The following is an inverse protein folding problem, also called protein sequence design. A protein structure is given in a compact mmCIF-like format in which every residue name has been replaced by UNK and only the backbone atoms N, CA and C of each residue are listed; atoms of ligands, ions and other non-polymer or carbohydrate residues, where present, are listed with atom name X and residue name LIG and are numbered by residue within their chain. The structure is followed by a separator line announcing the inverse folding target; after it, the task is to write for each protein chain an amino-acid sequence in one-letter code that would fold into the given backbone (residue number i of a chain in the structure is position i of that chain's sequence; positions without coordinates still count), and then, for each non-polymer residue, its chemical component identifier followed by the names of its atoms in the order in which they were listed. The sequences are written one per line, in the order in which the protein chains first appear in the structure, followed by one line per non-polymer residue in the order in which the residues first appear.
data_IF_698310520354
#
_entry.id   IF_698310520354
#
_cell.length_a   1.000
_cell.length_b   1.000
_cell.length_c   1.000
_cell.angle_alpha   90.00
_cell.angle_beta   90.00
_cell.angle_gamma   90.00
#
_symmetry.space_group_name_H-M   'P 1'
#
loop_
_entity.id
_entity.type
_entity.pdbx_description
1 polymer ?
#
# COMPACT_ATOMS: atom_id res chain seq x y z
N UNK A 1 22.96 -47.25 25.54
CA UNK A 1 22.23 -46.14 25.40
C UNK A 1 22.35 -44.78 24.72
N UNK A 2 22.24 -44.75 23.38
CA UNK A 2 22.25 -43.93 22.20
C UNK A 2 21.52 -42.87 22.53
N UNK A 3 21.81 -41.62 22.91
CA UNK A 3 20.88 -40.53 23.22
C UNK A 3 20.35 -40.23 21.98
N UNK A 4 19.07 -40.38 21.21
CA UNK A 4 18.23 -40.08 20.57
C UNK A 4 19.12 -38.37 20.06
N UNK A 5 20.11 -38.49 18.98
CA UNK A 5 20.41 -37.26 18.83
C UNK A 5 19.10 -36.47 17.92
N UNK A 6 18.37 -35.44 18.74
CA UNK A 6 17.50 -35.14 18.33
C UNK A 6 17.67 -33.75 16.77
N UNK A 7 16.77 -33.50 16.12
CA UNK A 7 16.63 -32.70 14.96
C UNK A 7 17.33 -31.18 15.44
N UNK A 8 17.49 -31.36 16.67
CA UNK A 8 17.95 -30.22 17.89
C UNK A 8 19.42 -30.29 17.12
N UNK A 9 20.01 -30.89 16.96
CA UNK A 9 21.61 -30.85 16.88
C UNK A 9 22.49 -29.80 16.05
N UNK A 10 21.05 -28.91 14.82
CA UNK A 10 21.50 -28.06 13.82
C UNK A 10 21.35 -26.69 14.50
N UNK A 11 20.60 -26.66 16.08
CA UNK A 11 20.76 -25.40 16.51
C UNK A 11 21.35 -25.61 17.65
N UNK A 12 22.91 -24.35 17.85
CA UNK A 12 23.33 -24.57 19.23
C UNK A 12 22.50 -24.15 20.24
N UNK A 13 20.83 -23.55 20.73
CA UNK A 13 20.51 -23.74 22.06
C UNK A 13 18.84 -23.37 20.96
N UNK A 14 18.49 -23.86 21.96
CA UNK A 14 16.70 -23.39 21.98
C UNK A 14 16.17 -22.01 21.05
N UNK A 15 16.72 -21.33 21.63
CA UNK A 15 16.98 -19.39 20.91
C UNK A 15 17.05 -19.28 19.52
N UNK A 16 18.23 -20.02 18.93
CA UNK A 16 18.23 -20.25 17.54
C UNK A 16 17.25 -20.92 16.66
N UNK A 17 16.84 -21.87 17.51
CA UNK A 17 15.70 -22.86 16.63
C UNK A 17 14.52 -22.06 16.59
N UNK A 18 14.05 -21.50 17.79
CA UNK A 18 13.33 -20.38 17.74
C UNK A 18 13.05 -19.07 16.70
N UNK A 19 14.49 -18.78 16.63
CA UNK A 19 14.40 -17.57 16.14
C UNK A 19 14.33 -18.37 14.09
N UNK A 20 15.00 -19.18 14.35
CA UNK A 20 14.93 -19.43 12.59
C UNK A 20 12.97 -20.30 12.53
N UNK A 21 12.56 -20.80 13.11
CA UNK A 21 11.36 -21.25 13.00
C UNK A 21 10.69 -19.76 12.90
N UNK A 22 10.84 -18.64 13.44
CA UNK A 22 10.11 -17.02 13.24
C UNK A 22 10.53 -16.41 12.10
N UNK A 23 11.30 -16.65 11.50
CA UNK A 23 12.16 -15.98 10.55
C UNK A 23 12.06 -16.73 9.40
N UNK A 24 11.27 -17.98 9.17
CA UNK A 24 11.15 -18.58 7.89
C UNK A 24 10.73 -18.09 6.95
N UNK A 25 9.19 -17.22 7.22
CA UNK A 25 8.14 -17.05 6.41
C UNK A 25 8.45 -15.70 6.14
N UNK A 26 9.90 -14.67 6.22
CA UNK A 26 9.79 -13.48 6.65
C UNK A 26 10.14 -13.08 5.06
N UNK A 27 9.57 -12.40 4.28
CA UNK A 27 9.26 -11.56 3.15
C UNK A 27 9.77 -9.97 3.28
N UNK A 28 11.02 -9.53 2.08
CA UNK A 28 11.57 -8.52 1.76
C UNK A 28 11.22 -7.86 0.77
N UNK A 29 10.92 -6.43 0.85
CA UNK A 29 10.94 -5.75 -0.32
C UNK A 29 11.73 -5.65 -0.63
N UNK A 30 12.20 -5.15 -2.65
CA UNK A 30 13.94 -4.92 -2.76
C UNK A 30 13.98 -3.39 -2.82
N UNK A 31 15.47 -3.58 -2.15
CA UNK A 31 15.65 -2.09 -1.97
C UNK A 31 15.95 -1.12 -3.13
N UNK A 32 15.94 -0.22 -3.13
CA UNK A 32 15.66 1.48 -3.62
C UNK A 32 14.54 1.06 -5.13
N UNK A 33 13.33 0.61 -4.69
CA UNK A 33 12.32 0.65 -4.97
C UNK A 33 11.19 1.80 -4.99
N UNK A 34 10.50 1.94 -6.10
CA UNK A 34 9.33 2.64 -5.71
C UNK A 34 8.05 1.09 -5.18
N UNK A 35 7.44 1.60 -4.22
CA UNK A 35 6.71 0.51 -3.30
C UNK A 35 5.36 1.27 -3.26
N UNK A 36 4.03 0.62 -3.56
CA UNK A 36 2.69 0.93 -3.53
C UNK A 36 2.22 0.46 -2.68
N UNK A 37 1.33 0.83 -1.52
CA UNK A 37 0.74 0.72 0.13
C UNK A 37 -0.54 1.29 -0.19
N UNK A 38 -1.54 -0.20 -0.28
CA UNK A 38 -3.06 0.37 -0.44
C UNK A 38 -3.82 -0.49 0.71
N UNK A 39 -4.56 0.68 1.61
CA UNK A 39 -5.55 -0.36 2.50
C UNK A 39 -6.81 0.39 1.80
N UNK A 40 -7.56 -1.14 2.47
CA UNK A 40 -8.86 -1.30 2.16
C UNK A 40 -9.83 -1.32 3.36
N UNK A 41 -11.22 -0.71 2.69
CA UNK A 41 -12.07 -0.59 4.09
C UNK A 41 -12.94 -2.02 3.78
N UNK A 42 -12.67 -3.07 4.92
CA UNK A 42 -13.38 -4.10 4.91
C UNK A 42 -14.60 -4.00 5.35
N UNK A 43 -15.67 -4.59 4.30
CA UNK A 43 -17.04 -4.17 4.85
C UNK A 43 -17.58 -2.95 4.77
N UNK A 44 -17.13 -1.91 4.00
CA UNK A 44 -17.45 -0.44 4.59
C UNK A 44 -18.57 -0.27 3.85
N UNK A 45 -18.56 -0.97 2.61
CA UNK A 45 -20.05 -0.15 1.97
C UNK A 45 -21.39 -0.61 2.58
N UNK A 46 -21.23 -1.65 3.27
CA UNK A 46 -22.43 -1.87 4.05
C UNK A 46 -22.69 -1.13 5.39
N UNK A 47 -21.74 -0.35 5.92
CA UNK A 47 -21.92 0.16 7.24
C UNK A 47 -21.60 1.49 6.90
N UNK A 48 -21.17 2.12 6.01
CA UNK A 48 -21.56 3.23 5.05
C UNK A 48 -22.51 4.15 4.84
N UNK A 49 -23.38 2.93 3.95
CA UNK A 49 -24.83 3.10 3.26
C UNK A 49 -25.90 3.25 4.31
N UNK A 50 -25.46 3.30 5.69
CA UNK A 50 -26.72 2.74 6.72
C UNK A 50 -26.43 4.48 7.48
N UNK A 51 -24.91 4.73 7.59
CA UNK A 51 -24.83 5.82 8.60
C UNK A 51 -24.54 6.97 8.15
N UNK A 52 -24.02 7.47 6.59
CA UNK A 52 -23.40 8.65 5.91
C UNK A 52 -24.53 8.83 5.06
N UNK A 53 -24.34 9.75 4.30
CA UNK A 53 -25.19 10.84 3.25
C UNK A 53 -24.81 10.27 1.93
N UNK A 54 -25.77 9.55 1.13
CA UNK A 54 -25.43 9.06 -0.44
C UNK A 54 -25.75 10.34 -1.11
N UNK A 55 -24.70 10.68 -2.24
CA UNK A 55 -23.76 9.36 -2.45
C UNK A 55 -22.62 9.85 -2.01
N UNK A 56 -22.25 11.41 -1.16
CA UNK A 56 -21.16 11.51 -0.90
C UNK A 56 -21.23 12.32 0.63
N UNK A 57 -19.73 11.95 1.85
CA UNK A 57 -20.72 12.15 2.87
C UNK A 57 -19.06 13.20 3.21
N UNK A 58 -19.25 14.38 3.78
CA UNK A 58 -17.90 14.83 3.66
C UNK A 58 -17.42 14.56 4.62
N UNK A 59 -17.89 13.98 6.24
CA UNK A 59 -17.68 13.56 7.19
C UNK A 59 -16.36 12.61 7.35
N UNK A 60 -17.13 11.44 6.03
CA UNK A 60 -16.35 10.55 5.49
C UNK A 60 -15.35 10.33 5.14
N UNK A 61 -15.66 11.19 4.14
CA UNK A 61 -14.25 11.87 2.93
C UNK A 61 -13.43 12.34 4.08
N UNK A 62 -13.35 13.77 5.07
CA UNK A 62 -12.43 14.04 5.77
C UNK A 62 -11.61 13.40 6.77
N UNK A 63 -12.69 12.22 7.33
CA UNK A 63 -11.97 10.93 8.46
C UNK A 63 -11.22 10.41 7.08
N UNK A 64 -11.33 10.03 5.68
CA UNK A 64 -10.37 9.12 5.09
C UNK A 64 -9.17 9.49 4.67
N UNK A 65 -9.50 11.41 4.35
CA UNK A 65 -8.40 12.29 3.81
C UNK A 65 -7.35 12.45 4.90
N UNK A 66 -7.45 12.24 6.40
CA UNK A 66 -7.46 12.92 7.51
C UNK A 66 -5.81 11.47 8.30
N UNK A 67 -7.04 10.03 7.91
CA UNK A 67 -6.41 9.09 7.63
C UNK A 67 -5.03 8.68 6.83
N UNK A 68 -5.27 8.74 5.60
CA UNK A 68 -4.27 9.10 4.62
C UNK A 68 -3.14 10.21 5.07
N UNK A 69 -3.34 11.22 5.08
CA UNK A 69 -2.66 12.28 5.73
C UNK A 69 -1.71 11.70 7.15
N UNK A 70 -2.42 11.04 8.42
CA UNK A 70 -1.73 10.36 9.12
C UNK A 70 -0.79 9.58 8.55
N UNK A 71 -1.30 8.71 8.17
CA UNK A 71 -0.39 7.51 7.33
C UNK A 71 0.92 8.10 6.72
N UNK A 72 0.63 8.91 5.87
CA UNK A 72 1.97 9.50 4.88
C UNK A 72 2.84 10.46 5.85
N UNK A 73 2.59 11.06 7.24
CA UNK A 73 3.06 11.25 8.33
C UNK A 73 3.79 10.09 9.16
N UNK A 74 3.82 8.87 9.17
CA UNK A 74 4.10 7.85 10.01
C UNK A 74 5.25 6.93 8.97
N UNK A 75 4.83 6.72 7.83
CA UNK A 75 5.66 5.94 6.81
C UNK A 75 6.78 6.65 5.83
N UNK A 76 7.88 6.23 6.53
CA UNK A 76 8.93 6.67 6.04
C UNK A 76 9.51 6.63 4.61
N UNK A 77 9.94 7.77 4.12
CA UNK A 77 9.83 7.33 2.75
C UNK A 77 8.22 7.69 1.78
N UNK A 78 7.23 7.98 2.39
CA UNK A 78 6.24 8.41 1.82
C UNK A 78 6.55 9.75 1.18
N UNK A 79 5.83 9.38 -0.19
CA UNK A 79 5.89 10.43 -1.42
C UNK A 79 4.52 11.27 -1.52
N UNK A 80 3.41 10.57 -1.58
CA UNK A 80 2.21 11.06 -1.28
C UNK A 80 1.18 10.06 -1.15
N UNK A 81 -0.20 10.92 -1.09
CA UNK A 81 -1.08 9.46 -0.93
C UNK A 81 -2.23 9.84 -1.72
N UNK A 82 -3.42 8.35 -2.39
CA UNK A 82 -4.02 9.10 -2.84
C UNK A 82 -5.87 8.24 -2.00
N UNK A 83 -6.75 8.77 -2.10
CA UNK A 83 -8.15 8.56 -1.43
C UNK A 83 -9.32 8.23 -2.26
N UNK A 84 -9.80 7.34 -2.44
CA UNK A 84 -10.74 7.33 -3.21
C UNK A 84 -12.08 6.30 -1.96
N UNK A 85 -13.46 6.71 -1.98
CA UNK A 85 -14.25 6.08 -0.79
C UNK A 85 -13.78 5.21 -0.09
N UNK A 86 -13.69 4.41 0.14
CA UNK A 86 -12.83 3.52 1.45
C UNK A 86 -11.40 3.13 1.27
N UNK A 87 -10.95 3.28 0.20
CA UNK A 87 -9.66 3.01 -0.27
C UNK A 87 -8.27 4.17 -0.44
N UNK A 88 -7.08 3.78 0.44
CA UNK A 88 -6.15 4.36 0.31
C UNK A 88 -5.13 3.68 -0.09
N UNK A 89 -4.04 4.65 -1.30
CA UNK A 89 -2.83 4.53 -1.53
C UNK A 89 -1.69 5.30 -1.31
N UNK A 90 -0.84 4.63 -1.08
CA UNK A 90 0.57 5.41 -0.54
C UNK A 90 1.51 4.96 -1.50
N UNK A 91 2.51 6.19 -1.96
CA UNK A 91 3.59 5.95 -2.65
C UNK A 91 4.53 6.03 -1.65
N UNK A 92 5.21 5.39 -1.76
CA UNK A 92 6.99 5.58 -0.96
C UNK A 92 7.58 4.83 -1.62
N UNK A 93 9.10 5.33 -0.95
CA UNK A 93 10.29 5.15 -1.79
C UNK A 93 11.34 5.40 -0.74
N UNK A 94 12.71 4.37 -1.14
CA UNK A 94 14.30 4.31 -0.52
C UNK A 94 15.20 5.12 -1.39
N UNK A 95 14.73 5.97 -2.82
CA UNK A 95 15.94 6.07 -3.83
C UNK A 95 16.26 7.39 -3.47
N UNK A 96 16.15 8.01 -2.37
CA UNK A 96 16.64 9.85 -1.99
C UNK A 96 17.87 9.43 -1.90
N UNK A 97 18.85 8.40 -1.18
CA UNK A 97 20.21 8.02 -1.02
C UNK A 97 20.74 6.75 -0.92
N UNK A 98 21.57 5.80 -0.87
CA UNK A 98 22.62 4.45 -0.77
C UNK A 98 22.37 3.97 0.38
N UNK A 99 22.44 5.48 0.98
CA UNK A 99 21.97 4.35 2.53
C UNK A 99 20.49 4.78 3.18
N UNK A 100 19.61 4.95 2.44
CA UNK A 100 18.00 5.37 2.56
C UNK A 100 17.47 3.97 2.76
N UNK A 101 17.03 3.05 3.40
CA UNK A 101 16.26 2.34 3.73
C UNK A 101 14.51 2.30 3.82
N UNK A 102 13.99 1.33 2.97
CA UNK A 102 12.81 1.05 3.25
C UNK A 102 12.23 1.37 4.55
N UNK A 103 10.24 1.61 5.02
CA UNK A 103 10.03 2.04 5.98
C UNK A 103 10.12 0.14 6.76
N UNK A 104 10.75 -0.20 8.13
CA UNK A 104 10.85 -1.29 8.54
C UNK A 104 11.88 -2.34 7.64
N UNK A 105 13.02 -1.55 6.83
CA UNK A 105 13.77 -2.31 6.01
C UNK A 105 12.85 -3.03 5.10
N UNK A 106 11.67 -2.95 4.52
CA UNK A 106 10.95 -3.36 3.52
C UNK A 106 10.47 -5.10 4.13
N UNK A 107 10.53 -5.01 5.28
CA UNK A 107 9.60 -6.18 5.89
C UNK A 107 8.30 -6.61 5.74
N UNK A 108 7.95 -7.33 4.70
CA UNK A 108 6.24 -7.31 4.28
C UNK A 108 5.42 -7.22 5.33
N UNK A 109 5.69 -8.65 5.99
CA UNK A 109 4.47 -8.72 6.95
C UNK A 109 4.31 -7.89 8.08
N UNK A 110 5.79 -7.04 8.32
CA UNK A 110 5.49 -6.02 9.16
C UNK A 110 4.66 -4.72 9.04
N UNK A 111 5.34 -4.61 7.53
CA UNK A 111 4.84 -3.38 7.29
C UNK A 111 3.03 -3.44 6.39
N UNK A 112 2.40 -4.51 6.22
CA UNK A 112 1.01 -4.88 6.58
C UNK A 112 0.52 -4.33 7.54
N UNK A 113 1.00 -5.32 8.42
CA UNK A 113 0.22 -5.29 9.98
C UNK A 113 0.50 -3.87 10.55
N UNK A 114 1.36 -3.32 10.45
CA UNK A 114 1.61 -1.91 11.20
C UNK A 114 0.75 -0.72 9.97
N UNK A 115 0.80 -0.96 9.10
CA UNK A 115 -0.03 0.47 8.43
C UNK A 115 -1.44 0.05 8.21
N UNK A 116 -2.14 -1.64 8.51
CA UNK A 116 -3.21 -1.93 8.37
C UNK A 116 -3.88 -1.24 10.04
N UNK A 117 -2.96 -1.63 10.96
CA UNK A 117 -3.16 -1.30 12.22
C UNK A 117 -3.23 0.40 12.80
N UNK A 118 -2.44 1.00 11.77
CA UNK A 118 -2.30 3.09 11.81
C UNK A 118 -3.68 3.05 11.01
N UNK A 119 -3.58 2.73 10.19
CA UNK A 119 -4.74 3.02 9.52
C UNK A 119 -6.65 2.84 10.34
N UNK A 120 -6.35 1.30 10.79
CA UNK A 120 -7.91 0.98 11.64
C UNK A 120 -7.80 2.15 13.04
N UNK A 121 -7.02 2.54 14.01
CA UNK A 121 -6.94 2.89 14.70
C UNK A 121 -7.19 4.49 14.49
N UNK A 122 -7.04 5.22 13.23
CA UNK A 122 -6.88 5.93 13.37
C UNK A 122 -8.14 6.90 13.01
N UNK A 123 -8.40 6.44 11.85
CA UNK A 123 -9.85 6.22 11.15
C UNK A 123 -10.96 5.99 12.22
N UNK A 124 -10.58 4.79 13.12
CA UNK A 124 -11.42 4.80 14.67
C UNK A 124 -11.94 5.84 15.52
N UNK A 125 -10.75 6.46 15.61
CA UNK A 125 -10.49 7.89 16.33
C UNK A 125 -11.16 8.81 15.91
N UNK A 126 -10.91 9.10 14.26
CA UNK A 126 -11.69 10.29 13.89
C UNK A 126 -13.45 9.85 13.55
N UNK A 127 -13.64 8.81 13.61
CA UNK A 127 -15.16 8.47 13.89
C UNK A 127 -15.84 8.70 14.77
N UNK A 128 -14.74 8.56 16.13
CA UNK A 128 -15.64 8.57 17.48
C UNK A 128 -15.41 10.22 17.92
N UNK A 129 -14.33 11.14 17.34
CA UNK A 129 -14.12 12.21 17.24
C UNK A 129 -15.83 12.94 17.02
N UNK A 130 -16.15 12.54 15.66
CA UNK A 130 -17.12 12.72 15.32
C UNK A 130 -18.84 12.25 15.51
N UNK A 131 -18.48 11.15 16.12
CA UNK A 131 -19.60 10.43 16.84
C UNK A 131 -20.53 11.72 18.12
N UNK A 132 -18.90 11.87 19.14
CA UNK A 132 -19.46 12.41 20.67
C UNK A 132 -19.69 14.00 20.07
N UNK A 133 -19.18 14.67 18.66
CA UNK A 133 -18.92 16.01 18.76
C UNK A 133 -20.44 16.85 18.96
N UNK A 134 -20.40 17.69 19.77
CA UNK A 134 -21.93 18.63 20.23
C UNK A 134 -22.13 17.76 21.19
N UNK A 135 -22.25 16.29 21.97
CA UNK A 135 -22.23 15.97 22.76
C UNK A 135 -21.90 16.42 24.39
N UNK A 136 -22.35 16.89 25.34
CA UNK A 136 -22.21 17.35 26.44
C UNK A 136 -22.13 16.40 27.57
N UNK A 137 -23.67 15.66 27.47
CA UNK A 137 -23.81 14.63 28.44
C UNK A 137 -22.96 13.33 28.56
N UNK A 138 -22.75 13.21 29.94
CA UNK A 138 -21.70 12.24 29.36
C UNK A 138 -22.33 10.55 29.29
N UNK A 139 -23.63 10.48 30.04
CA UNK A 139 -24.22 9.24 29.87
C UNK A 139 -24.30 8.81 28.22
N UNK A 140 -24.56 10.05 27.55
CA UNK A 140 -25.04 9.95 26.11
C UNK A 140 -23.95 10.00 24.94
N UNK A 141 -22.58 10.38 25.66
CA UNK A 141 -21.24 10.05 25.10
C UNK A 141 -20.69 8.67 25.50
N UNK A 142 -20.86 8.07 26.44
CA UNK A 142 -21.54 7.01 26.44
C UNK A 142 -22.00 5.84 25.87
N UNK A 143 -22.80 6.28 25.51
CA UNK A 143 -23.56 5.28 24.46
C UNK A 143 -23.41 5.64 22.96
N UNK A 144 -23.04 6.64 22.72
CA UNK A 144 -22.40 7.01 21.60
C UNK A 144 -21.17 5.91 21.13
N UNK A 145 -20.13 6.25 22.21
CA UNK A 145 -18.82 5.27 22.41
C UNK A 145 -19.25 3.86 22.23
N UNK A 146 -20.37 3.39 22.99
CA UNK A 146 -20.80 2.04 22.92
C UNK A 146 -21.48 1.42 21.62
N UNK A 147 -22.12 2.13 21.10
CA UNK A 147 -23.02 2.27 19.24
C UNK A 147 -21.72 2.07 18.54
N UNK A 148 -21.03 2.66 18.54
CA UNK A 148 -19.67 3.07 17.26
C UNK A 148 -19.41 1.75 16.69
N UNK A 149 -20.13 1.89 15.63
CA UNK A 149 -18.75 0.58 14.49
C UNK A 149 -17.75 0.66 14.45
N UNK A 150 -17.33 -0.80 14.94
CA UNK A 150 -15.64 -0.41 14.81
C UNK A 150 -15.15 -0.79 12.90
N UNK A 151 -14.65 -0.15 12.48
CA UNK A 151 -14.40 -0.06 11.41
C UNK A 151 -12.48 -1.20 10.89
N UNK A 152 -12.36 -1.54 10.10
CA UNK A 152 -11.40 -2.33 9.98
C UNK A 152 -10.76 -2.22 8.53
N UNK A 153 -9.59 -2.19 8.37
CA UNK A 153 -9.09 -1.64 6.99
C UNK A 153 -7.48 -3.41 7.12
N UNK A 154 -8.11 -4.19 5.48
CA UNK A 154 -6.51 -4.67 4.99
C UNK A 154 -5.52 -3.71 4.23
N UNK A 155 -4.24 -4.25 4.29
CA UNK A 155 -3.80 -3.92 3.82
C UNK A 155 -2.90 -4.96 2.41
N UNK A 156 -2.82 -4.42 1.15
CA UNK A 156 -1.26 -4.40 0.63
C UNK A 156 -0.30 -4.22 0.15
N UNK A 157 0.89 -4.54 -0.24
CA UNK A 157 2.32 -4.12 -0.74
C UNK A 157 2.72 -4.61 -1.34
N UNK A 158 3.30 -4.11 -2.77
CA UNK A 158 4.19 -4.43 -3.73
C UNK A 158 5.32 -3.71 -4.07
N UNK A 159 6.39 -3.78 -4.96
CA UNK A 159 7.02 -2.92 -5.72
C UNK A 159 6.56 -2.59 -7.00
N UNK A 160 6.97 -1.36 -7.43
CA UNK A 160 7.00 -1.21 -9.18
C UNK A 160 8.26 -1.01 -9.50
N UNK A 161 8.55 -1.06 -11.00
CA UNK A 161 9.54 -1.07 -11.74
C UNK A 161 9.91 0.24 -12.01
N UNK A 162 8.96 0.81 -12.40
CA UNK A 162 9.55 2.59 -12.55
C UNK A 162 8.41 3.74 -12.44
N UNK A 163 8.72 4.96 -12.51
CA UNK A 163 7.78 6.17 -12.20
C UNK A 163 6.91 6.05 -12.72
N UNK A 164 7.02 5.35 -14.17
CA UNK A 164 5.38 5.63 -14.77
C UNK A 164 4.66 4.39 -14.46
N UNK A 165 4.74 2.94 -13.63
CA UNK A 165 3.91 2.20 -13.18
C UNK A 165 3.23 2.62 -11.87
N UNK A 166 3.69 3.51 -11.12
CA UNK A 166 3.43 4.61 -10.09
C UNK A 166 2.64 5.31 -10.91
N UNK A 167 2.82 5.95 -12.08
CA UNK A 167 1.90 6.83 -12.40
C UNK A 167 0.52 5.89 -13.35
N UNK A 168 0.82 4.90 -13.47
CA UNK A 168 -0.08 3.75 -14.04
C UNK A 168 -0.87 3.44 -13.24
N UNK A 169 -0.63 3.18 -11.72
CA UNK A 169 -1.29 2.75 -10.83
C UNK A 169 -2.29 3.93 -10.09
N UNK A 170 -1.72 4.87 -10.45
CA UNK A 170 -2.92 6.62 -9.75
C UNK A 170 -3.90 6.22 -11.20
N UNK A 171 -3.66 6.68 -12.13
CA UNK A 171 -4.58 6.45 -13.11
C UNK A 171 -5.60 5.43 -13.55
N UNK A 172 -5.00 3.88 -12.79
CA UNK A 172 -5.89 3.24 -12.89
C UNK A 172 -6.93 3.22 -11.67
N UNK A 173 -6.64 3.51 -10.69
CA UNK A 173 -7.14 4.04 -9.18
C UNK A 173 -8.12 5.16 -9.68
N UNK A 174 -7.96 5.98 -10.43
CA UNK A 174 -8.39 7.45 -10.64
C UNK A 174 -9.53 7.31 -11.72
N UNK A 175 -9.61 6.14 -12.58
CA UNK A 175 -10.11 5.95 -13.46
C UNK A 175 -11.54 4.92 -12.69
N UNK A 176 -11.02 4.08 -12.08
CA UNK A 176 -11.88 3.33 -11.49
C UNK A 176 -12.77 4.23 -9.95
N UNK A 177 -12.47 5.28 -9.52
CA UNK A 177 -12.51 5.94 -8.63
C UNK A 177 -13.95 7.11 -9.69
N UNK A 178 -13.76 7.03 -10.82
CA UNK A 178 -14.74 7.84 -11.36
C UNK A 178 -16.02 7.19 -12.10
N UNK A 179 -15.33 6.00 -12.30
CA UNK A 179 -16.48 5.22 -12.75
C UNK A 179 -17.52 4.75 -11.44
N UNK A 180 -16.97 4.71 -10.44
CA UNK A 180 -17.56 4.20 -8.50
C UNK A 180 -18.24 5.18 -8.58
N UNK A 181 -17.71 6.77 -8.77
CA UNK A 181 -18.84 8.02 -8.54
C UNK A 181 -19.94 7.84 -9.29
N UNK A 182 -19.87 7.69 -10.63
CA UNK A 182 -20.82 7.71 -11.48
C UNK A 182 -21.85 7.16 -10.87
N UNK A 183 -21.55 5.82 -10.69
CA UNK A 183 -22.60 4.15 -10.06
C UNK A 183 -22.90 4.64 -8.97
N UNK A 184 -22.68 5.40 -8.02
CA UNK A 184 -22.70 5.96 -6.88
C UNK A 184 -23.97 7.07 -7.13
N UNK A 185 -23.54 7.96 -7.52
CA UNK A 185 -24.59 9.10 -7.86
C UNK A 185 -25.91 8.38 -8.38
N UNK A 186 -25.72 7.62 -9.23
CA UNK A 186 -27.30 7.58 -10.04
C UNK A 186 -27.41 6.70 -8.98
N UNK A 187 -27.26 5.28 -8.55
CA UNK A 187 -27.81 4.45 -7.84
C UNK A 187 -28.61 5.31 -6.69
N UNK A 188 -28.25 6.14 -6.11
CA UNK A 188 -28.56 6.70 -5.01
C UNK A 188 -30.07 7.47 -4.89
N UNK A 189 -30.72 7.53 -6.53
CA UNK A 189 -31.38 8.39 -6.74
C UNK A 189 -32.79 7.47 -7.91
N UNK A 190 -31.70 6.82 -8.42
CA UNK A 190 -32.46 5.51 -9.30
C UNK A 190 -32.87 4.02 -9.08
N UNK A 191 -33.79 3.50 -9.46
CA UNK A 191 -33.69 2.10 -8.98
C UNK A 191 -32.85 1.07 -9.76
N UNK A 192 -32.79 -0.08 -9.72
CA UNK A 192 -32.14 -1.25 -9.76
C UNK A 192 -32.53 -1.30 -10.87
N UNK A 193 -33.92 -1.11 -11.02
CA UNK A 193 -34.61 -1.89 -12.15
C UNK A 193 -34.44 -0.56 -13.59
N UNK A 194 -33.99 0.48 -13.49
CA UNK A 194 -33.83 1.33 -14.02
C UNK A 194 -32.20 1.83 -14.59
N UNK A 195 -31.51 0.92 -13.65
CA UNK A 195 -30.30 0.94 -14.15
C UNK A 195 -29.39 -0.50 -14.64
N UNK A 196 -30.48 -1.49 -14.74
CA UNK A 196 -30.12 -2.77 -15.30
C UNK A 196 -29.92 -2.64 -16.65
N UNK A 197 -28.61 -3.27 -17.20
CA UNK A 197 -28.39 -3.20 -18.56
C UNK A 197 -27.53 -1.88 -18.60
N UNK A 198 -27.29 -0.81 -17.80
CA UNK A 198 -26.91 0.14 -18.23
C UNK A 198 -25.54 0.29 -17.97
N UNK A 199 -24.63 0.98 -19.03
CA UNK A 199 -23.11 1.60 -18.91
C UNK A 199 -23.44 2.26 -17.86
N UNK A 200 -22.06 2.98 -17.57
CA UNK A 200 -21.97 4.26 -16.21
C UNK A 200 -22.42 5.23 -17.05
N UNK A 201 -22.05 6.03 -18.32
CA UNK A 201 -22.34 6.69 -18.84
C UNK A 201 -24.02 7.22 -19.13
N UNK A 202 -24.14 6.08 -19.77
CA UNK A 202 -25.90 5.59 -19.85
C UNK A 202 -26.91 6.02 -18.49
N UNK A 203 -26.00 5.67 -17.42
CA UNK A 203 -26.64 5.73 -16.17
C UNK A 203 -26.55 7.45 -15.33
N UNK A 204 -25.69 8.05 -16.40
CA UNK A 204 -25.75 9.48 -15.29
C UNK A 204 -26.56 10.17 -16.28
N UNK A 205 -26.40 10.22 -17.62
CA UNK A 205 -27.23 10.41 -18.43
C UNK A 205 -28.94 10.34 -18.18
N UNK A 206 -29.56 9.07 -17.79
CA UNK A 206 -30.22 8.88 -17.35
C UNK A 206 -30.81 9.41 -15.81
N UNK A 207 -29.89 9.67 -15.16
CA UNK A 207 -29.33 10.44 -13.98
C UNK A 207 -30.09 11.97 -14.13
N UNK A 208 -29.61 12.66 -15.03
CA UNK A 208 -29.90 14.21 -15.59
C UNK A 208 -31.08 14.28 -16.07
N UNK A 209 -31.54 13.33 -17.10
CA UNK A 209 -32.86 12.97 -17.91
C UNK A 209 -34.25 13.08 -16.71
N UNK A 210 -33.89 12.43 -15.49
CA UNK A 210 -34.97 11.98 -14.77
C UNK A 210 -35.39 12.72 -13.80
N UNK A 211 -33.82 13.18 -12.97
CA UNK A 211 -33.68 13.81 -11.28
C UNK A 211 -33.09 15.37 -12.07
N UNK A 212 -32.48 15.64 -13.04
CA UNK A 212 -32.19 17.30 -13.23
C UNK A 212 -30.80 17.41 -12.99
N UNK A 213 -30.04 16.33 -12.34
CA UNK A 213 -29.19 15.85 -11.50
C UNK A 213 -27.75 15.23 -12.94
N UNK A 214 -26.95 16.68 -13.19
CA UNK A 214 -25.59 16.97 -13.91
C UNK A 214 -24.49 15.95 -12.83
N UNK A 215 -23.68 14.80 -13.04
CA UNK A 215 -22.90 14.54 -12.36
C UNK A 215 -21.47 15.27 -12.74
N UNK A 216 -21.60 15.59 -14.19
CA UNK A 216 -20.24 16.92 -14.40
C UNK A 216 -20.49 18.35 -13.68
N UNK A 217 -21.50 18.85 -13.23
CA UNK A 217 -21.18 20.15 -12.91
C UNK A 217 -22.10 20.00 -11.33
N UNK A 218 -23.04 18.67 -10.75
CA UNK A 218 -23.34 18.57 -9.72
C UNK A 218 -22.08 18.49 -8.51
N UNK A 219 -21.15 17.81 -9.02
CA UNK A 219 -20.20 16.75 -8.21
C UNK A 219 -18.71 17.51 -7.98
N UNK A 220 -17.83 17.54 -7.18
CA UNK A 220 -16.60 18.47 -7.26
C UNK A 220 -15.22 17.41 -7.48
N UNK A 221 -14.45 18.05 -7.96
CA UNK A 221 -13.23 16.79 -8.15
C UNK A 221 -12.88 15.75 -7.70
N UNK A 222 -12.89 15.94 -5.74
CA UNK A 222 -12.39 15.09 -4.80
C UNK A 222 -13.77 14.19 -5.17
N UNK A 223 -14.78 14.39 -5.71
CA UNK A 223 -16.20 13.48 -5.18
C UNK A 223 -15.96 12.48 -6.76
N UNK A 224 -15.36 13.08 -7.61
CA UNK A 224 -15.29 12.41 -8.92
C UNK A 224 -14.08 11.61 -9.48
N UNK A 225 -12.89 12.21 -9.03
CA UNK A 225 -11.72 11.52 -9.58
C UNK A 225 -10.90 11.47 -8.27
N UNK A 226 -11.44 11.38 -7.00
CA UNK A 226 -10.61 11.01 -5.64
C UNK A 226 -9.73 12.43 -5.23
N UNK A 227 -8.75 12.08 -4.15
CA UNK A 227 -7.84 13.06 -3.50
C UNK A 227 -6.83 12.40 -3.30
N UNK A 228 -5.86 13.58 -3.63
CA UNK A 228 -4.44 13.32 -3.38
C UNK A 228 -3.50 14.14 -2.60
N UNK A 229 -2.95 13.29 -1.57
CA UNK A 229 -2.43 13.68 -0.50
C UNK A 229 -1.07 14.02 -0.62
N UNK A 230 -0.19 15.25 -0.41
CA UNK A 230 0.86 15.43 -0.22
C UNK A 230 1.60 16.60 0.36
N UNK A 231 2.68 16.58 0.88
CA UNK A 231 3.65 17.57 1.62
C UNK A 231 3.26 18.61 0.94
N UNK A 232 2.86 20.53 1.43
CA UNK A 232 3.09 21.74 1.53
C UNK A 232 3.91 22.29 2.86
N UNK A 233 4.59 23.45 2.06
CA UNK A 233 5.05 24.23 3.18
C UNK A 233 4.06 25.24 3.48
N UNK A 234 3.90 24.98 5.03
CA UNK A 234 3.45 26.50 5.80
C UNK A 234 3.96 27.30 6.48
N UNK A 235 3.99 28.54 6.42
CA UNK A 235 4.70 29.82 7.11
C UNK A 235 3.72 29.72 8.02
N UNK A 236 4.64 30.18 9.84
CA UNK A 236 4.19 29.84 10.88
C UNK A 236 5.16 31.31 11.58
N UNK A 237 3.99 31.33 12.39
CA UNK A 237 4.92 32.44 13.03
C UNK A 237 4.83 32.54 14.52
N UNK A 238 5.63 32.21 15.57
CA UNK A 238 6.27 30.97 16.73
C UNK A 238 6.60 32.25 17.48
N UNK A 239 7.10 32.44 18.69
CA UNK A 239 7.59 33.02 19.69
C UNK A 239 8.92 31.89 20.37
N UNK A 240 10.23 32.28 20.15
CA UNK A 240 11.31 31.77 20.72
C UNK A 240 11.75 32.63 21.52
N UNK A 241 12.49 32.70 22.64
CA UNK A 241 13.25 33.34 23.96
C UNK A 241 12.52 34.72 23.77
N UNK A 242 11.32 34.83 23.65
CA UNK A 242 10.64 36.20 24.00
C UNK A 242 10.95 36.98 22.31
N UNK A 243 11.34 36.73 21.48
CA UNK A 243 11.11 37.20 20.02
C UNK A 243 9.81 36.48 18.80
N UNK A 244 9.48 37.01 18.54
CA UNK A 244 8.67 36.44 17.30
C UNK A 244 9.50 36.01 16.22
N UNK A 245 9.65 34.76 15.93
CA UNK A 245 10.62 33.85 14.55
C UNK A 245 8.76 33.49 13.90
N UNK A 246 9.51 33.47 12.35
CA UNK A 246 8.47 33.34 11.27
C UNK A 246 9.98 31.20 11.14
N UNK A 247 8.65 30.57 10.29
CA UNK A 247 9.64 29.58 10.37
C UNK A 247 8.83 28.49 9.15
N UNK A 248 9.18 27.55 8.60
CA UNK A 248 8.04 26.94 7.65
C UNK A 248 8.14 25.29 8.41
N UNK A 249 6.58 24.67 8.37
CA UNK A 249 6.48 23.29 7.64
C UNK A 249 5.76 22.56 7.59
N UNK A 250 6.43 21.79 7.03
CA UNK A 250 6.19 20.45 6.06
C UNK A 250 4.76 19.80 6.57
N UNK A 251 3.63 19.95 5.85
CA UNK A 251 2.57 19.28 6.58
C UNK A 251 1.78 18.73 5.42
N UNK A 252 1.04 17.49 5.55
CA UNK A 252 0.56 16.72 4.91
C UNK A 252 -0.86 17.37 3.96
N UNK A 253 -1.17 17.96 3.66
CA UNK A 253 -2.72 17.99 2.98
C UNK A 253 -3.48 17.49 1.80
N UNK A 254 -4.58 17.32 1.57
CA UNK A 254 -5.46 16.47 0.84
C UNK A 254 -5.72 17.68 -0.19
N UNK A 255 -5.93 17.21 -1.60
CA UNK A 255 -6.26 18.53 -2.83
C UNK A 255 -7.07 17.40 -3.29
N UNK A 256 -7.92 18.08 -4.54
CA UNK A 256 -8.64 17.30 -4.97
C UNK A 256 -7.74 16.76 -6.35
N UNK A 257 -7.74 15.80 -6.51
CA UNK A 257 -7.30 14.89 -8.11
C UNK A 257 -8.06 15.52 -9.18
N UNK A 258 -6.88 15.59 -10.43
CA UNK A 258 -7.85 15.79 -11.42
C UNK A 258 -8.28 14.54 -12.31
N UNK A 259 -8.98 14.46 -13.50
CA UNK A 259 -8.82 13.51 -14.34
C UNK A 259 -8.07 13.36 -14.97
N UNK A 260 -7.29 12.01 -14.55
CA UNK A 260 -5.68 11.56 -14.98
C UNK A 260 -6.14 11.15 -16.29
N UNK A 261 -7.38 10.77 -16.93
CA UNK A 261 -7.08 10.26 -18.41
C UNK A 261 -6.70 11.38 -19.53
N UNK A 262 -6.89 12.57 -18.53
CA UNK A 262 -6.35 13.52 -19.18
C UNK A 262 -4.65 14.14 -19.40
N UNK A 263 -3.35 14.11 -20.26
CA UNK A 263 -1.88 13.85 -19.90
C UNK A 263 -1.63 14.97 -19.42
N UNK A 264 -2.20 16.50 -19.42
CA UNK A 264 -1.54 17.59 -18.55
C UNK A 264 -2.05 17.02 -17.34
N UNK A 265 -3.42 16.66 -16.65
CA UNK A 265 -3.32 16.33 -15.19
C UNK A 265 -2.31 14.83 -14.92
N UNK A 266 -1.55 14.18 -15.57
CA UNK A 266 -0.52 13.32 -15.20
C UNK A 266 0.61 13.80 -15.25
N UNK A 267 1.01 14.87 -15.85
CA UNK A 267 2.48 16.01 -15.74
C UNK A 267 1.92 17.04 -14.11
N UNK A 268 0.81 17.31 -13.91
CA UNK A 268 0.76 17.94 -12.85
C UNK A 268 1.04 17.33 -11.61
N UNK A 269 0.63 15.66 -11.37
CA UNK A 269 0.47 14.52 -10.85
C UNK A 269 2.33 14.12 -10.40
N UNK A 270 3.20 14.01 -11.80
CA UNK A 270 4.09 13.85 -11.87
C UNK A 270 5.08 14.84 -11.63
N UNK A 271 4.62 15.96 -11.44
CA UNK A 271 5.53 17.49 -10.52
C UNK A 271 4.83 17.46 -9.44
N UNK A 272 4.00 17.11 -8.52
CA UNK A 272 3.99 16.69 -7.43
C UNK A 272 4.70 15.73 -6.79
N UNK A 273 5.07 14.64 -7.40
CA UNK A 273 5.90 13.95 -7.05
C UNK A 273 7.26 14.22 -6.72
N UNK A 274 7.80 14.61 -8.11
CA UNK A 274 8.70 15.09 -7.85
C UNK A 274 9.35 16.43 -7.07
N UNK A 275 8.20 17.25 -6.58
CA UNK A 275 8.28 18.44 -5.29
C UNK A 275 8.83 17.52 -4.14
N UNK A 276 8.41 16.26 -4.01
CA UNK A 276 9.29 15.40 -2.51
C UNK A 276 10.44 15.73 -2.35
N UNK A 277 10.92 16.18 -3.27
CA UNK A 277 12.66 16.02 -3.20
C UNK A 277 13.48 14.91 -3.30
N UNK A 278 13.15 13.86 -4.01
CA UNK A 278 13.22 12.28 -4.39
C UNK A 278 14.34 12.57 -5.54
N UNK A 279 15.13 11.91 -5.88
CA UNK A 279 15.87 12.01 -6.96
C UNK A 279 15.35 11.26 -7.98
N UNK A 280 14.75 11.02 -9.10
CA UNK A 280 14.07 10.26 -9.73
C UNK A 280 14.73 9.59 -10.92
N UNK A 281 16.09 10.66 -10.90
CA UNK A 281 16.93 10.25 -12.26
C UNK A 281 17.62 9.30 -12.29
N UNK A 282 17.75 8.54 -11.21
CA UNK A 282 18.18 7.36 -10.86
C UNK A 282 17.48 6.17 -11.74
N UNK A 283 19.04 5.86 -13.02
CA UNK A 283 18.54 5.16 -14.09
C UNK A 283 17.71 3.87 -13.84
N UNK A 284 16.83 3.34 -14.38
CA UNK A 284 15.58 1.67 -14.31
C UNK A 284 16.71 1.22 -14.58
N UNK A 285 17.05 1.19 -15.66
CA UNK A 285 18.41 0.10 -15.83
C UNK A 285 18.92 -0.38 -14.45
N UNK A 286 19.69 0.31 -13.66
CA UNK A 286 20.27 0.14 -12.66
C UNK A 286 19.60 -0.58 -11.37
N UNK A 287 18.57 -0.23 -10.79
CA UNK A 287 17.44 -0.49 -10.07
C UNK A 287 17.12 -1.69 -10.63
N UNK A 288 16.85 -1.97 -12.44
CA UNK A 288 16.36 -3.79 -12.38
C UNK A 288 17.07 -4.33 -11.82
N UNK A 289 18.52 -3.91 -12.16
CA UNK A 289 19.87 -4.69 -11.97
C UNK A 289 19.86 -5.24 -10.62
N UNK A 290 19.95 -4.25 -9.67
CA UNK A 290 19.86 -4.76 -8.16
C UNK A 290 18.61 -5.20 -7.83
N UNK A 291 17.15 -5.07 -8.30
CA UNK A 291 16.32 -5.73 -7.79
C UNK A 291 16.73 -7.40 -8.61
N UNK A 292 17.23 -7.41 -9.90
CA UNK A 292 17.22 -8.81 -10.34
C UNK A 292 18.33 -9.57 -9.33
N UNK A 293 19.75 -8.83 -8.78
CA UNK A 293 20.36 -9.40 -7.79
C UNK A 293 20.19 -9.73 -6.69
N UNK A 294 19.22 -8.94 -5.98
CA UNK A 294 18.16 -9.10 -4.74
C UNK A 294 17.83 -10.63 -4.83
N UNK A 295 16.62 -10.48 -5.74
CA UNK A 295 16.06 -11.70 -5.86
C UNK A 295 16.89 -13.21 -6.27
N UNK A 296 17.41 -13.04 -6.76
CA UNK A 296 18.74 -13.97 -7.07
C UNK A 296 19.39 -14.20 -5.78
N UNK A 297 19.69 -13.98 -4.94
CA UNK A 297 20.46 -13.59 -3.45
C UNK A 297 19.61 -14.65 -2.78
N UNK A 298 17.82 -14.14 -2.67
CA UNK A 298 17.10 -14.44 -1.58
C UNK A 298 16.92 -16.06 -2.31
N UNK A 299 16.82 -16.31 -3.57
CA UNK A 299 16.62 -17.48 -4.45
C UNK A 299 17.42 -18.38 -4.00
N UNK A 300 18.96 -18.06 -4.21
CA UNK A 300 19.76 -18.91 -3.79
C UNK A 300 20.11 -18.98 -2.32
N UNK A 301 19.83 -18.28 -1.22
CA UNK A 301 19.92 -18.72 0.03
C UNK A 301 18.63 -19.55 0.69
N UNK A 302 17.62 -19.42 -0.30
CA UNK A 302 16.44 -20.21 0.36
C UNK A 302 17.05 -21.57 -0.64
N UNK A 303 17.47 -21.94 -1.86
CA UNK A 303 17.90 -22.86 -2.02
C UNK A 303 18.94 -24.10 -1.14
N UNK A 304 19.79 -23.05 -0.33
CA UNK A 304 21.23 -22.97 0.04
C UNK A 304 20.59 -24.09 1.63
N UNK A 305 19.14 -22.79 1.81
CA UNK A 305 18.82 -23.80 3.24
C UNK A 305 18.12 -25.24 2.86
N UNK A 306 16.67 -25.18 2.16
CA UNK A 306 16.60 -26.11 1.71
C UNK A 306 17.30 -27.22 1.41
N UNK A 307 18.43 -27.42 0.71
CA UNK A 307 19.29 -28.00 0.43
C UNK A 307 20.18 -28.77 1.66
N UNK A 308 20.32 -27.89 2.48
CA UNK A 308 20.95 -28.17 4.12
C UNK A 308 19.78 -28.73 4.75
N UNK A 309 18.63 -28.53 4.82
CA UNK A 309 17.37 -29.54 5.69
C UNK A 309 17.34 -30.78 4.89
N UNK A 310 17.67 -30.92 3.54
CA UNK A 310 17.73 -32.01 3.01
C UNK A 310 18.83 -32.74 3.21
N UNK A 311 20.16 -32.70 3.47
CA UNK A 311 21.30 -33.35 4.22
C UNK A 311 20.91 -33.72 5.26
N UNK A 312 20.53 -33.02 6.53
CA UNK A 312 20.54 -33.25 7.45
C UNK A 312 19.31 -34.14 7.34
N UNK A 313 18.27 -34.46 7.18
CA UNK A 313 17.17 -35.67 6.96
C UNK A 313 17.84 -36.47 6.33
N UNK A 314 18.46 -36.81 5.40
CA UNK A 314 19.09 -37.75 4.74
C UNK A 314 20.25 -38.32 5.97
N UNK A 315 21.19 -37.08 7.00
CA UNK A 315 22.26 -38.06 7.75
C UNK A 315 21.70 -38.69 8.91
N UNK A 316 20.14 -37.93 9.68
CA UNK A 316 19.98 -38.56 10.71
C UNK A 316 17.96 -39.17 10.80
N UNK A 317 17.98 -39.23 9.37
CA UNK A 317 16.50 -40.36 9.43
C UNK A 317 16.34 -41.02 7.95
N UNK A 318 17.64 -41.70 7.43
CA UNK A 318 17.60 -41.85 6.37
C UNK A 318 16.71 -42.49 5.96
N UNK A 319 15.67 -43.58 6.47
CA UNK A 319 14.33 -44.27 6.22
C UNK A 319 13.10 -43.23 5.77
N UNK A 320 13.17 -41.76 6.32
CA UNK A 320 12.42 -40.98 6.37
C UNK A 320 12.18 -40.29 4.76
N UNK A 321 13.85 -39.94 4.36
CA UNK A 321 14.36 -39.03 3.24
C UNK A 321 13.01 -39.53 2.20
N UNK A 322 12.58 -40.84 1.50
CA UNK A 322 11.68 -41.23 0.82
C UNK A 322 10.35 -40.55 0.73
N UNK A 323 10.13 -40.90 2.12
CA UNK A 323 8.68 -39.85 2.46
C UNK A 323 8.59 -38.83 2.06
N UNK A 324 9.59 -37.92 2.66
CA UNK A 324 9.86 -36.43 3.44
C UNK A 324 10.23 -36.08 1.04
N UNK A 325 10.77 -37.00 0.55
CA UNK A 325 10.87 -36.25 -0.93
C UNK A 325 9.41 -36.49 -2.34
N UNK A 326 8.21 -37.65 -1.15
CA UNK A 326 7.22 -37.93 -2.02
C UNK A 326 6.68 -36.49 -2.00
N UNK A 327 6.40 -35.27 -0.97
CA UNK A 327 6.25 -34.19 -0.63
C UNK A 327 6.71 -33.17 -1.32
N UNK A 328 7.64 -33.32 -1.50
CA UNK A 328 8.80 -32.46 -2.16
C UNK A 328 8.80 -32.29 -3.84
N UNK A 329 8.53 -31.51 -4.38
CA UNK A 329 8.31 -31.70 -5.79
C UNK A 329 10.02 -31.41 -6.25
N UNK A 330 10.30 -32.49 -6.56
CA UNK A 330 11.62 -32.04 -7.34
C UNK A 330 11.50 -31.19 -8.32
N UNK A 331 10.70 -31.36 -9.57
CA UNK A 331 10.20 -30.68 -10.31
C UNK A 331 10.00 -28.98 -10.10
N UNK A 332 9.46 -28.69 -9.08
CA UNK A 332 9.48 -27.11 -8.73
C UNK A 332 11.03 -26.87 -8.28
N UNK A 333 11.73 -27.67 -7.52
CA UNK A 333 13.39 -27.34 -7.20
C UNK A 333 13.91 -27.12 -8.34
N UNK A 334 13.76 -27.98 -9.74
CA UNK A 334 14.44 -27.79 -10.83
C UNK A 334 14.31 -26.67 -11.25
N UNK A 335 13.15 -26.11 -11.38
CA UNK A 335 12.24 -25.40 -12.15
C UNK A 335 13.09 -24.08 -11.61
N UNK A 336 13.05 -24.17 -10.15
CA UNK A 336 13.76 -22.76 -9.72
C UNK A 336 15.41 -22.37 -9.97
N UNK A 337 16.18 -23.86 -9.96
CA UNK A 337 17.50 -23.19 -10.42
C UNK A 337 17.62 -23.55 -11.73
N UNK A 338 16.79 -23.38 -12.72
CA UNK A 338 16.60 -23.02 -14.21
C UNK A 338 16.41 -21.69 -14.08
N UNK A 339 15.49 -20.89 -13.53
CA UNK A 339 15.24 -19.86 -13.19
C UNK A 339 16.62 -19.11 -12.63
N UNK A 340 17.16 -19.05 -11.94
CA UNK A 340 18.14 -18.91 -10.84
C UNK A 340 19.34 -18.52 -12.07
N UNK A 341 19.45 -19.65 -12.99
CA UNK A 341 20.26 -19.76 -13.97
C UNK A 341 20.57 -18.83 -15.08
N UNK A 342 18.88 -18.28 -15.70
CA UNK A 342 18.64 -17.68 -16.21
C UNK A 342 18.54 -16.16 -15.87
N UNK A 343 18.29 -15.93 -15.21
CA UNK A 343 18.63 -14.94 -14.26
C UNK A 343 20.12 -14.22 -14.11
N UNK A 344 20.81 -14.76 -13.58
CA UNK A 344 22.22 -15.12 -13.65
C UNK A 344 22.81 -14.88 -15.14
N UNK A 345 22.63 -15.52 -16.14
CA UNK A 345 22.51 -15.17 -17.61
C UNK A 345 22.28 -14.05 -18.12
N UNK A 346 20.85 -13.70 -17.54
CA UNK A 346 20.75 -11.89 -17.85
C UNK A 346 21.41 -10.70 -17.28
N UNK A 347 21.80 -11.08 -16.36
CA UNK A 347 22.55 -9.93 -15.63
C UNK A 347 23.89 -10.26 -16.45
N UNK A 348 24.27 -10.86 -16.55
CA UNK A 348 25.69 -10.98 -17.50
C UNK A 348 25.38 -10.19 -18.67
N UNK A 349 24.54 -10.27 -19.64
CA UNK A 349 24.27 -9.80 -20.69
C UNK A 349 23.99 -8.56 -20.41
N UNK A 350 23.54 -7.62 -19.37
CA UNK A 350 23.32 -6.55 -19.15
C UNK A 350 24.90 -5.83 -18.24
N UNK A 351 25.39 -6.46 -17.86
CA UNK A 351 26.75 -5.77 -17.20
C UNK A 351 27.75 -5.56 -18.91
N UNK A 352 27.47 -7.00 -19.59
CA UNK A 352 28.62 -6.68 -20.65
C UNK A 352 28.55 -5.77 -22.04
N UNK A 353 27.32 -5.18 -21.75
CA UNK A 353 26.79 -4.29 -22.64
C UNK A 353 26.94 -2.55 -22.26
N UNK A 354 27.20 -2.77 -20.52
CA UNK A 354 27.56 -1.49 -19.82
C UNK A 354 29.22 -1.09 -19.94
N UNK A 355 30.04 -1.94 -20.52
CA UNK A 355 31.29 -1.92 -20.37
C UNK A 355 31.58 -1.47 -21.80
N UNK A 356 30.98 -1.35 -22.97
CA UNK A 356 31.18 -1.30 -24.35
C UNK A 356 30.20 0.03 -25.10
N UNK A 357 29.65 0.65 -23.95
CA UNK A 357 29.30 2.31 -23.80
C UNK A 357 30.06 3.09 -23.31
#
# INVERSE_FOLDING_TARGET
MEENKSINSRFENLEDRMLFYRGRHEQHLPRNSYVMIMCDGRSFSQKIKKKFKQPFDSVFIDAMNDTCAYLCSQIQGAVCGYVQSDEISIFMTNVQTPESTLFYDGRLVKLLSIVSSIATSFFNKKMMEYSINGIFNESDIKNAISEAPLYQFDCKCWDLPSLNDVMGWFLFRSTDCTRNSKQQAAQTYLSHKELMGKHTDEQIELLKEKKGIDWHTEYNDGEKYGRIIFKEQEHHTGTFNGKTVEYERSVWKSHYNKDLTIPENREWLLEIIKRSGVDFSCDSVSRNVTNMLDESYEKAKQIQSDLTLISDINEYFPNELPLFCEEFDSKDYISKLQELRSDIKKLKQVCEKDDES
#
